data_IF_807791929157
#
_entry.id   IF_807791929157
#
_cell.length_a   1.000
_cell.length_b   1.000
_cell.length_c   1.000
_cell.angle_alpha   90.00
_cell.angle_beta   90.00
_cell.angle_gamma   90.00
#
_symmetry.space_group_name_H-M   'P 1'
#
loop_
_entity.id
_entity.type
_entity.pdbx_description
1 polymer ?
#
# COMPACT_ATOMS: atom_id res chain seq x y z
N UNK A 1 6.61 12.03 15.17
CA UNK A 1 5.86 10.80 15.62
C UNK A 1 5.78 10.76 16.98
N UNK A 2 4.55 11.61 17.63
CA UNK A 2 4.21 11.58 18.75
C UNK A 2 3.29 11.07 19.50
N UNK A 3 3.25 10.11 20.37
CA UNK A 3 2.72 9.36 21.14
C UNK A 3 2.21 10.17 22.95
N UNK A 4 0.81 10.23 22.87
CA UNK A 4 -0.03 10.77 23.95
C UNK A 4 -0.84 9.83 24.12
N UNK A 5 -1.28 10.43 25.80
CA UNK A 5 -2.13 9.99 26.31
C UNK A 5 -3.62 9.87 26.26
N UNK A 6 -4.55 9.34 26.55
CA UNK A 6 -5.76 10.38 26.12
C UNK A 6 -6.48 11.10 26.98
N UNK A 7 -5.95 11.41 28.16
CA UNK A 7 -5.78 12.17 29.12
C UNK A 7 -5.13 13.77 28.70
N UNK A 8 -4.30 13.28 28.07
CA UNK A 8 -3.32 14.87 27.68
C UNK A 8 -3.66 15.07 26.03
N UNK A 9 -4.21 14.25 25.52
CA UNK A 9 -5.01 14.51 24.05
C UNK A 9 -6.40 15.33 24.60
N UNK A 10 -7.09 14.81 25.33
CA UNK A 10 -8.41 15.66 25.54
C UNK A 10 -7.90 17.15 26.38
N UNK A 11 -6.76 17.23 26.90
CA UNK A 11 -6.92 18.64 27.82
C UNK A 11 -6.13 19.66 26.65
N UNK A 12 -5.61 18.89 25.10
CA UNK A 12 -4.64 19.97 24.14
C UNK A 12 -4.98 19.48 23.03
N UNK A 13 -6.66 19.00 22.49
CA UNK A 13 -7.22 18.59 21.58
C UNK A 13 -6.63 19.39 20.27
N UNK A 14 -6.79 20.80 20.42
CA UNK A 14 -6.54 21.77 19.31
C UNK A 14 -5.45 21.64 18.79
N UNK A 15 -3.98 21.93 19.73
CA UNK A 15 -2.37 21.61 19.35
C UNK A 15 -2.22 20.27 19.15
N UNK A 16 -2.90 19.24 19.58
CA UNK A 16 -2.66 17.81 19.35
C UNK A 16 -3.11 17.78 17.60
N UNK A 17 -4.27 18.46 17.25
CA UNK A 17 -4.88 18.44 15.55
C UNK A 17 -4.17 19.09 14.96
N UNK A 18 -3.21 20.10 15.21
CA UNK A 18 -2.26 20.64 14.44
C UNK A 18 -1.45 20.29 14.13
N UNK A 19 -0.92 19.29 15.10
CA UNK A 19 0.55 18.53 15.43
C UNK A 19 0.16 17.09 14.39
N UNK A 20 -1.16 16.62 14.48
CA UNK A 20 -1.19 15.89 13.69
C UNK A 20 -1.42 16.18 12.23
N UNK A 21 -1.16 17.60 11.15
CA UNK A 21 -1.71 17.90 10.31
C UNK A 21 -0.09 17.86 9.57
N UNK A 22 0.86 18.14 10.63
CA UNK A 22 2.50 17.79 10.43
C UNK A 22 3.10 16.44 10.63
N UNK A 23 2.64 16.05 11.70
CA UNK A 23 3.55 14.58 12.09
C UNK A 23 2.36 13.62 12.65
N UNK A 24 2.20 11.93 12.02
CA UNK A 24 2.04 11.33 12.90
C UNK A 24 1.99 11.20 14.46
N UNK A 25 0.34 11.00 15.02
CA UNK A 25 0.05 11.20 15.79
C UNK A 25 -0.71 10.14 16.74
N UNK A 26 -0.08 9.50 17.87
CA UNK A 26 -0.52 8.10 18.05
C UNK A 26 -1.60 8.74 19.56
N UNK A 27 -2.47 7.85 19.90
CA UNK A 27 -3.42 8.24 21.06
C UNK A 27 -3.06 6.72 21.84
N UNK A 28 -2.49 6.65 22.98
CA UNK A 28 -2.45 5.04 23.52
C UNK A 28 -3.46 5.43 24.60
N UNK A 29 -4.16 4.35 24.65
CA UNK A 29 -5.55 4.18 26.00
C UNK A 29 -5.04 2.98 27.29
N UNK A 30 -5.22 3.11 27.87
CA UNK A 30 -4.98 2.40 28.89
C UNK A 30 -5.96 0.39 29.33
N UNK A 31 -5.84 0.45 27.91
CA UNK A 31 -6.02 -1.14 28.09
C UNK A 31 -5.16 -1.63 26.44
N UNK A 32 -4.21 -1.41 26.19
CA UNK A 32 -3.12 -1.90 25.12
C UNK A 32 -3.98 -0.90 23.93
N UNK A 33 -4.63 -0.56 23.64
CA UNK A 33 -5.37 0.05 22.28
C UNK A 33 -4.57 1.44 21.88
N UNK A 34 -3.89 1.60 21.23
CA UNK A 34 -3.60 2.87 19.97
C UNK A 34 -4.39 3.53 19.20
N UNK A 35 -4.61 4.35 19.28
CA UNK A 35 -5.42 5.17 17.96
C UNK A 35 -4.24 6.28 16.76
N UNK A 36 -4.60 5.88 15.36
CA UNK A 36 -3.22 7.28 14.83
C UNK A 36 -4.56 8.25 14.48
N UNK A 37 -4.08 9.39 14.73
CA UNK A 37 -4.90 10.76 14.01
C UNK A 37 -4.12 11.19 13.06
N UNK A 38 -5.00 11.34 11.76
CA UNK A 38 -4.51 11.39 10.46
C UNK A 38 -5.55 12.93 10.39
N UNK A 39 -5.10 14.01 9.48
CA UNK A 39 -6.01 14.68 9.06
C UNK A 39 -6.62 14.43 7.94
N UNK A 40 -8.06 14.47 7.84
CA UNK A 40 -8.97 13.97 6.65
C UNK A 40 -8.72 14.94 4.88
N UNK A 41 -8.26 15.70 5.29
CA UNK A 41 -7.48 16.79 3.91
C UNK A 41 -6.78 16.03 3.00
N UNK A 42 -7.63 15.64 2.15
CA UNK A 42 -7.30 15.79 0.57
C UNK A 42 -6.22 14.54 0.65
N UNK A 43 -6.76 13.67 -0.43
CA UNK A 43 -5.81 12.86 -1.46
C UNK A 43 -5.34 11.56 -1.18
N UNK A 44 -5.99 10.45 -0.49
CA UNK A 44 -5.72 9.02 -0.21
C UNK A 44 -6.35 8.48 -1.74
N UNK A 45 -7.44 9.00 -2.17
CA UNK A 45 -7.75 9.23 -3.10
C UNK A 45 -7.33 9.08 -4.83
N UNK A 46 -5.91 9.39 -4.47
CA UNK A 46 -4.91 9.42 -5.93
C UNK A 46 -4.38 8.46 -4.88
N UNK A 47 -5.08 7.15 -6.00
CA UNK A 47 -4.08 6.09 -6.21
C UNK A 47 -3.19 6.16 -6.25
N UNK A 48 -2.20 5.48 -5.09
CA UNK A 48 -0.46 5.17 -5.66
C UNK A 48 -0.20 4.70 -7.53
N UNK A 49 -1.33 4.49 -7.80
CA UNK A 49 -0.74 3.99 -8.73
C UNK A 49 -1.34 4.53 -9.87
N UNK A 50 -0.49 4.75 -10.93
CA UNK A 50 -0.80 5.98 -12.60
C UNK A 50 -2.00 4.80 -13.06
N UNK A 51 -2.55 5.96 -13.69
CA UNK A 51 -4.06 5.15 -14.72
C UNK A 51 -3.34 3.85 -15.90
N UNK A 52 -1.64 3.97 -16.07
CA UNK A 52 -1.02 3.03 -16.68
C UNK A 52 -1.28 1.98 -16.02
N UNK A 53 -0.79 1.68 -14.84
CA UNK A 53 -0.75 0.49 -13.61
C UNK A 53 -1.85 0.11 -13.43
N UNK A 54 -3.41 0.85 -13.17
CA UNK A 54 -4.46 0.45 -12.64
C UNK A 54 -4.69 -0.10 -14.54
N UNK A 55 -4.41 0.26 -15.52
CA UNK A 55 -5.04 -0.68 -16.69
C UNK A 55 -4.00 -2.04 -16.72
N UNK A 56 -3.22 -1.75 -16.43
CA UNK A 56 -2.11 -3.19 -16.80
C UNK A 56 -2.63 -4.17 -15.27
N UNK A 57 -3.04 -3.40 -14.26
CA UNK A 57 -4.14 -4.52 -13.15
C UNK A 57 -5.21 -5.15 -13.71
N UNK A 58 -6.39 -4.49 -14.31
CA UNK A 58 -6.96 -4.58 -14.85
C UNK A 58 -7.16 -5.47 -15.93
N UNK A 59 -6.21 -5.39 -17.19
CA UNK A 59 -5.58 -6.45 -17.46
C UNK A 59 -5.40 -7.69 -17.56
N UNK A 60 -4.65 -7.80 -16.34
CA UNK A 60 -3.73 -8.94 -15.45
C UNK A 60 -5.18 -10.19 -14.83
N UNK A 61 -6.28 -9.21 -14.41
CA UNK A 61 -7.33 -9.53 -13.75
C UNK A 61 -8.37 -10.03 -14.88
N UNK A 62 -8.47 -9.62 -15.63
CA UNK A 62 -9.16 -10.30 -16.99
C UNK A 62 -8.51 -11.34 -17.64
N UNK A 63 -7.35 -11.37 -17.64
CA UNK A 63 -6.23 -12.82 -18.22
C UNK A 63 -6.59 -13.95 -17.00
N UNK A 64 -6.43 -13.72 -16.04
CA UNK A 64 -6.37 -14.80 -14.94
C UNK A 64 -8.05 -15.37 -15.01
N UNK A 65 -9.56 -14.46 -14.83
CA UNK A 65 -10.35 -14.89 -15.32
C UNK A 65 -10.74 -15.92 -16.40
N UNK A 66 -10.19 -15.68 -17.72
CA UNK A 66 -10.17 -15.92 -18.03
C UNK A 66 -8.87 -17.54 -19.41
N UNK A 67 -8.85 -18.10 -17.86
CA UNK A 67 -7.23 -18.85 -17.46
C UNK A 67 -6.21 -18.00 -19.03
N UNK A 68 -5.77 -16.97 -19.21
CA UNK A 68 -4.87 -16.70 -20.41
C UNK A 68 -3.68 -16.63 -19.07
N UNK A 69 -3.23 -17.27 -18.00
CA UNK A 69 -2.30 -17.47 -17.48
C UNK A 69 -1.07 -18.62 -17.58
N UNK A 70 0.22 -18.55 -17.70
CA UNK A 70 0.97 -19.98 -17.73
C UNK A 70 1.67 -19.35 -16.29
N UNK A 71 2.07 -21.15 -16.47
CA UNK A 71 3.02 -21.35 -15.05
C UNK A 71 4.66 -20.83 -15.61
N UNK A 72 5.42 -20.96 -14.22
CA UNK A 72 6.81 -20.41 -14.60
C UNK A 72 7.30 -21.76 -15.25
N UNK A 73 6.86 -22.84 -15.29
CA UNK A 73 7.54 -23.87 -15.89
C UNK A 73 7.53 -23.58 -17.24
N UNK A 74 6.09 -23.43 -18.21
CA UNK A 74 5.67 -23.35 -19.19
C UNK A 74 6.38 -22.19 -19.77
N UNK A 75 6.79 -21.30 -19.50
CA UNK A 75 7.37 -19.77 -19.68
C UNK A 75 8.69 -20.36 -19.89
N UNK A 76 9.28 -20.81 -18.66
CA UNK A 76 11.16 -20.97 -18.88
C UNK A 76 11.01 -21.98 -20.00
N UNK A 77 10.76 -23.32 -19.95
CA UNK A 77 10.72 -24.13 -20.91
C UNK A 77 10.52 -23.27 -22.65
N UNK A 78 9.82 -22.40 -22.68
CA UNK A 78 9.35 -21.92 -24.36
C UNK A 78 10.59 -20.87 -24.74
N UNK A 79 10.79 -20.28 -23.59
CA UNK A 79 12.00 -19.04 -23.74
C UNK A 79 13.47 -19.83 -23.60
N UNK A 80 13.44 -21.03 -23.16
CA UNK A 80 14.98 -21.82 -23.61
C UNK A 80 15.00 -22.46 -24.88
N UNK A 81 14.25 -22.81 -24.90
CA UNK A 81 13.28 -23.28 -26.73
C UNK A 81 13.77 -22.51 -27.64
N UNK A 82 13.06 -21.25 -27.34
CA UNK A 82 13.13 -19.75 -28.18
C UNK A 82 14.46 -19.54 -28.23
N UNK A 83 15.16 -19.49 -27.31
CA UNK A 83 17.05 -18.61 -27.06
C UNK A 83 17.77 -19.27 -26.11
N UNK A 84 18.16 -20.41 -26.61
CA UNK A 84 18.81 -21.28 -25.75
C UNK A 84 20.50 -20.71 -25.76
N UNK A 85 20.64 -19.73 -26.35
CA UNK A 85 21.74 -19.00 -25.98
C UNK A 85 21.89 -18.08 -24.84
N UNK A 86 21.02 -18.03 -24.49
CA UNK A 86 20.72 -16.94 -22.91
C UNK A 86 20.66 -17.95 -21.96
N UNK A 87 20.64 -19.61 -21.78
CA UNK A 87 20.55 -19.79 -20.90
C UNK A 87 22.42 -21.11 -20.83
N UNK A 88 23.12 -20.87 -21.95
CA UNK A 88 24.13 -21.82 -21.94
C UNK A 88 25.54 -21.14 -21.55
N UNK A 89 25.69 -21.13 -19.84
CA UNK A 89 27.10 -20.49 -19.46
C UNK A 89 27.54 -21.87 -18.59
#
# INVERSE_FOLDING_TARGET
MKTVSVTEFRGNIKKYLDLAESEKLIIHRSKGRSFVVIPLNEEDDESLLSDNQKAAIDEALEDVANGRIHSHQDVMEKTKKRFPHLFNR
#
